data_IF_603803961846
#
_entry.id   IF_603803961846
#
_cell.length_a   1.000
_cell.length_b   1.000
_cell.length_c   1.000
_cell.angle_alpha   90.00
_cell.angle_beta   90.00
_cell.angle_gamma   90.00
#
_symmetry.space_group_name_H-M   'P 1'
#
loop_
_entity.id
_entity.type
_entity.pdbx_description
1 polymer ?
#
# COMPACT_ATOMS: atom_id res chain seq x y z
N UNK A 1 -3.14 16.79 -18.67
CA UNK A 1 -4.66 16.20 -18.03
C UNK A 1 -4.62 15.99 -16.63
N UNK A 2 -5.00 16.63 -15.88
CA UNK A 2 -4.65 16.73 -14.48
C UNK A 2 -5.16 15.50 -13.99
N UNK A 3 -4.24 14.73 -13.11
CA UNK A 3 -4.43 13.37 -12.99
C UNK A 3 -4.96 13.64 -11.24
N UNK A 4 -6.31 12.74 -11.18
CA UNK A 4 -6.95 13.20 -9.94
C UNK A 4 -6.61 11.79 -9.21
N UNK A 5 -6.54 11.49 -7.70
CA UNK A 5 -6.59 10.80 -6.90
C UNK A 5 -7.93 8.95 -7.60
N UNK A 6 -7.55 8.49 -7.54
CA UNK A 6 -9.09 7.08 -7.72
C UNK A 6 -9.84 7.31 -6.22
N UNK A 7 -11.19 7.52 -6.66
CA UNK A 7 -11.72 7.60 -5.19
C UNK A 7 -12.60 6.28 -4.71
N UNK A 8 -12.09 5.64 -3.84
CA UNK A 8 -12.56 4.11 -3.01
C UNK A 8 -13.07 4.30 -2.07
N UNK A 9 -14.68 3.50 -1.65
CA UNK A 9 -15.19 3.34 -0.18
C UNK A 9 -14.25 1.98 0.28
N UNK A 10 -13.87 1.96 1.64
CA UNK A 10 -13.03 1.12 1.89
C UNK A 10 -13.53 -0.33 1.76
N UNK A 11 -15.06 -0.41 1.94
CA UNK A 11 -15.32 -1.80 1.39
C UNK A 11 -15.79 -2.08 0.43
N UNK A 12 -15.08 -1.36 -0.64
CA UNK A 12 -15.23 -1.82 -2.42
C UNK A 12 -13.92 -1.85 -2.99
N UNK A 13 -12.57 -2.04 -1.62
CA UNK A 13 -10.93 -2.10 -1.89
C UNK A 13 -10.85 -3.26 -2.39
N UNK A 14 -10.38 -3.54 -3.50
CA UNK A 14 -10.05 -5.27 -4.70
C UNK A 14 -9.31 -5.95 -3.81
N UNK A 15 -10.29 -7.51 -3.62
CA UNK A 15 -9.88 -8.33 -2.63
C UNK A 15 -8.75 -9.56 -3.33
N UNK A 16 -8.58 -8.99 -4.75
CA UNK A 16 -7.76 -9.94 -5.89
C UNK A 16 -6.84 -9.12 -6.64
N UNK A 17 -5.38 -9.70 -6.86
CA UNK A 17 -4.40 -9.27 -6.82
C UNK A 17 -3.01 -10.02 -7.15
N UNK A 18 -2.96 -9.89 -5.38
CA UNK A 18 -1.57 -10.33 -4.73
C UNK A 18 -1.33 -12.08 -5.07
N UNK A 19 -2.42 -13.13 -5.61
CA UNK A 19 -2.42 -13.98 -5.42
C UNK A 19 -1.78 -14.13 -7.30
N UNK A 20 -2.55 -13.19 -8.45
CA UNK A 20 -1.52 -13.50 -9.71
C UNK A 20 -0.43 -12.85 -9.38
N UNK A 21 -0.23 -11.58 -8.59
CA UNK A 21 1.22 -11.61 -8.33
C UNK A 21 2.24 -12.42 -7.99
N UNK A 22 2.12 -13.07 -6.97
CA UNK A 22 2.94 -14.67 -6.54
C UNK A 22 2.87 -15.30 -7.87
N UNK A 23 2.17 -15.63 -9.15
CA UNK A 23 2.27 -16.69 -9.70
C UNK A 23 3.07 -16.19 -10.85
N UNK A 24 3.03 -14.68 -10.97
CA UNK A 24 3.88 -13.91 -11.56
C UNK A 24 5.64 -13.83 -11.38
N UNK A 25 5.41 -13.71 -9.90
CA UNK A 25 6.68 -13.65 -9.29
C UNK A 25 7.53 -15.72 -9.29
N UNK A 26 6.45 -16.07 -9.15
CA UNK A 26 7.09 -17.62 -9.34
C UNK A 26 7.55 -17.85 -10.65
N UNK A 27 6.82 -17.57 -11.85
CA UNK A 27 7.41 -17.67 -13.03
C UNK A 27 8.83 -16.91 -13.34
N UNK A 28 8.98 -16.11 -12.73
CA UNK A 28 10.49 -15.09 -13.03
C UNK A 28 11.58 -15.83 -12.04
N UNK A 29 11.25 -16.00 -10.93
CA UNK A 29 12.16 -17.13 -10.16
C UNK A 29 12.69 -18.08 -10.78
N UNK A 30 11.61 -18.83 -11.21
CA UNK A 30 12.18 -20.07 -12.57
C UNK A 30 12.91 -19.72 -13.47
N UNK A 31 13.25 -18.45 -14.24
CA UNK A 31 13.38 -17.84 -15.51
C UNK A 31 14.79 -17.09 -14.66
N UNK A 32 15.21 -17.31 -13.34
CA UNK A 32 16.83 -16.64 -12.92
C UNK A 32 16.86 -15.55 -12.96
N UNK A 33 15.58 -14.39 -12.11
CA UNK A 33 15.84 -13.34 -11.72
C UNK A 33 16.03 -13.16 -10.53
N UNK A 34 17.37 -11.91 -10.13
CA UNK A 34 17.68 -11.73 -8.78
C UNK A 34 16.73 -11.30 -8.24
N UNK A 35 15.62 -11.45 -6.99
CA UNK A 35 14.82 -11.28 -5.81
C UNK A 35 15.32 -11.98 -5.00
N UNK A 36 15.74 -11.44 -3.83
CA UNK A 36 15.86 -12.14 -2.75
C UNK A 36 14.62 -12.97 -1.73
N UNK A 37 13.35 -11.88 -2.21
CA UNK A 37 11.92 -12.25 -2.24
C UNK A 37 10.81 -11.81 -2.27
N UNK A 38 9.72 -11.96 -2.18
CA UNK A 38 8.41 -12.04 -3.07
C UNK A 38 8.03 -10.14 -2.18
N UNK A 39 8.28 -10.08 -1.29
CA UNK A 39 8.08 -8.49 -1.04
C UNK A 39 9.08 -7.66 -1.69
N UNK A 40 9.95 -8.27 -1.75
CA UNK A 40 11.45 -7.33 -2.29
C UNK A 40 10.87 -6.88 -3.67
N UNK A 41 10.86 -8.12 -4.50
CA UNK A 41 10.13 -8.12 -5.80
C UNK A 41 8.70 -7.19 -5.98
N UNK A 42 8.13 -7.54 -5.31
CA UNK A 42 6.40 -6.81 -5.28
C UNK A 42 6.84 -5.16 -5.53
N UNK A 43 7.81 -4.80 -4.00
CA UNK A 43 7.82 -3.24 -4.36
C UNK A 43 8.59 -3.02 -5.74
N UNK A 44 9.18 -3.49 -6.63
CA UNK A 44 9.71 -3.05 -8.40
C UNK A 44 8.17 -3.49 -8.98
N UNK A 45 7.44 -4.42 -9.29
CA UNK A 45 6.97 -5.29 -9.57
C UNK A 45 5.65 -4.50 -9.47
N UNK A 46 5.26 -3.91 -8.66
CA UNK A 46 3.80 -3.22 -8.44
C UNK A 46 3.69 -1.93 -9.30
N UNK A 47 2.47 -2.02 -10.02
CA UNK A 47 2.23 -0.64 -10.77
C UNK A 47 0.99 -0.13 -10.72
N UNK A 48 0.36 1.09 -10.68
CA UNK A 48 -0.39 1.51 -10.22
C UNK A 48 -1.16 1.64 -11.89
N UNK A 49 -2.51 1.05 -12.07
CA UNK A 49 -3.44 1.69 -13.23
C UNK A 49 -3.72 3.24 -13.32
N UNK A 50 -3.93 3.24 -15.01
CA UNK A 50 -3.93 4.95 -15.18
C UNK A 50 -4.82 5.40 -14.04
N UNK A 51 -6.19 4.78 -13.68
CA UNK A 51 -6.34 5.66 -13.25
C UNK A 51 -6.03 6.02 -11.42
N UNK A 52 -5.18 5.25 -10.95
CA UNK A 52 -4.55 5.51 -9.66
C UNK A 52 -3.15 6.23 -9.67
N UNK A 53 -2.84 6.30 -10.73
CA UNK A 53 -1.34 7.16 -11.03
C UNK A 53 -1.17 8.05 -9.79
N UNK A 54 -2.00 9.01 -9.80
CA UNK A 54 -2.07 10.15 -8.78
C UNK A 54 -2.12 10.24 -7.52
N UNK A 55 -2.68 8.48 -7.15
CA UNK A 55 -3.09 8.19 -5.61
C UNK A 55 -4.12 7.33 -5.94
N UNK A 56 -4.57 7.06 -4.76
CA UNK A 56 -6.21 6.17 -4.18
C UNK A 56 -6.34 6.85 -2.96
N UNK A 57 -7.66 8.03 -2.88
CA UNK A 57 -8.28 8.74 -2.09
C UNK A 57 -9.66 7.08 -1.24
N UNK A 58 -9.20 6.51 -0.07
CA UNK A 58 -10.58 6.35 0.53
C UNK A 58 -10.79 6.15 1.66
N UNK A 59 -12.31 6.41 1.15
CA UNK A 59 -13.32 7.04 2.14
C UNK A 59 -13.71 5.76 3.07
N UNK A 60 -13.41 6.00 4.39
CA UNK A 60 -13.88 5.09 5.61
C UNK A 60 -14.59 5.82 6.88
N UNK A 61 -15.97 5.44 6.71
CA UNK A 61 -17.07 5.94 7.85
C UNK A 61 -16.80 7.18 7.48
N UNK A 62 -16.71 8.20 8.07
CA UNK A 62 -16.71 9.65 7.88
C UNK A 62 -15.46 10.33 7.05
N UNK A 63 -14.24 9.46 7.63
CA UNK A 63 -12.92 10.21 7.07
C UNK A 63 -12.66 9.85 5.97
N UNK A 64 -11.60 10.19 5.05
CA UNK A 64 -11.22 10.02 3.76
C UNK A 64 -9.26 10.63 4.09
N UNK A 65 -8.74 9.63 3.17
CA UNK A 65 -7.24 9.46 3.16
C UNK A 65 -7.07 9.08 2.16
N UNK A 66 -5.22 9.55 1.57
CA UNK A 66 -5.22 9.48 0.24
C UNK A 66 -3.74 8.61 0.82
N UNK A 67 -3.36 8.01 -0.35
CA UNK A 67 -2.19 6.83 -0.36
C UNK A 67 -1.63 7.11 -1.82
N UNK A 68 -0.63 7.11 -1.50
CA UNK A 68 0.35 7.36 -3.30
C UNK A 68 1.33 6.49 -3.04
N UNK A 69 1.41 5.53 -4.48
CA UNK A 69 2.25 5.00 -4.52
C UNK A 69 3.95 4.96 -4.46
N UNK A 70 5.07 4.31 -3.57
CA UNK A 70 5.86 4.72 -3.62
C UNK A 70 6.30 5.91 -2.32
N UNK A 71 5.49 6.06 -1.77
CA UNK A 71 5.06 7.22 -0.44
C UNK A 71 5.10 6.44 0.81
N UNK A 72 6.00 7.58 1.54
CA UNK A 72 6.21 6.91 3.07
C UNK A 72 5.06 7.58 3.85
N UNK A 73 4.33 7.03 5.22
CA UNK A 73 3.59 8.35 5.88
C UNK A 73 4.12 7.73 6.93
N UNK A 74 3.60 8.44 7.82
CA UNK A 74 4.07 8.53 9.57
C UNK A 74 1.97 7.99 10.01
N UNK A 75 2.06 7.34 11.06
CA UNK A 75 0.20 7.71 11.72
C UNK A 75 0.54 7.74 13.29
N UNK A 76 -0.16 8.04 13.95
CA UNK A 76 -0.19 7.62 15.81
C UNK A 76 -1.23 7.35 16.05
N UNK A 77 -1.40 6.40 16.98
CA UNK A 77 -2.14 6.16 17.88
C UNK A 77 -2.19 5.78 19.34
N UNK A 78 -3.02 6.24 20.15
CA UNK A 78 -2.51 6.08 21.76
C UNK A 78 -2.29 5.04 22.39
N UNK A 79 -2.65 3.75 21.95
CA UNK A 79 -2.42 3.00 22.17
C UNK A 79 -1.01 2.11 21.31
N UNK A 80 -0.50 2.18 20.08
CA UNK A 80 1.37 1.81 19.78
C UNK A 80 1.94 2.97 19.42
N UNK A 81 1.62 4.30 19.28
CA UNK A 81 2.44 5.27 19.75
C UNK A 81 2.76 5.33 18.09
N UNK A 82 3.46 6.35 17.73
CA UNK A 82 4.17 7.10 16.26
C UNK A 82 4.51 5.56 15.64
N UNK A 83 3.86 5.03 14.26
CA UNK A 83 4.50 4.23 13.53
C UNK A 83 4.66 4.65 12.02
N UNK A 84 5.64 4.37 11.34
CA UNK A 84 6.02 4.54 10.00
C UNK A 84 5.58 3.36 8.91
N UNK A 85 5.22 3.41 8.03
CA UNK A 85 5.14 2.61 6.67
C UNK A 85 5.18 3.09 5.49
N UNK A 86 5.69 2.31 4.16
CA UNK A 86 5.79 2.50 3.10
C UNK A 86 4.22 2.04 2.74
N UNK A 87 3.94 2.97 1.36
CA UNK A 87 3.08 2.37 0.41
C UNK A 87 3.30 1.94 -0.93
N UNK A 88 3.13 1.28 -1.33
CA UNK A 88 2.81 0.48 -3.11
C UNK A 88 1.64 0.69 -3.64
N UNK A 89 1.14 1.19 -4.69
CA UNK A 89 -0.10 0.64 -5.62
C UNK A 89 0.07 0.08 -6.73
N UNK A 90 -0.58 -1.63 -6.55
CA UNK A 90 -0.56 -2.65 -7.36
C UNK A 90 -2.03 -2.21 -7.99
N UNK A 91 -1.87 -2.41 -9.25
CA UNK A 91 -3.11 -1.59 -10.25
C UNK A 91 -4.00 -0.94 -9.44
N UNK A 92 -5.03 -1.69 -8.91
CA UNK A 92 -5.56 -0.38 -7.69
C UNK A 92 -6.15 -0.92 -6.32
N UNK A 93 -5.09 -1.59 -5.97
CA UNK A 93 -5.10 -1.85 -4.64
C UNK A 93 -3.10 -1.61 -4.24
N UNK A 94 -3.96 -0.39 -2.84
CA UNK A 94 -3.29 0.28 -1.90
C UNK A 94 -2.50 -0.91 -1.12
N UNK A 95 -1.30 -1.32 -0.83
CA UNK A 95 -0.58 -2.22 -0.12
C UNK A 95 0.75 -1.81 0.71
N UNK A 96 0.42 -1.78 2.15
CA UNK A 96 1.46 -1.07 3.36
C UNK A 96 2.14 -2.04 3.63
N UNK A 97 3.26 -1.65 4.15
CA UNK A 97 4.46 -2.52 4.80
C UNK A 97 4.79 -1.48 5.52
N UNK A 98 4.24 -1.55 7.17
CA UNK A 98 4.61 -1.46 8.23
C UNK A 98 6.39 -1.28 8.74
N UNK A 99 7.24 -0.35 8.94
CA UNK A 99 8.85 -0.20 9.13
C UNK A 99 8.97 -0.76 10.32
N UNK A 100 10.33 -1.15 10.70
CA UNK A 100 10.41 -1.74 12.38
C UNK A 100 11.48 -0.45 12.49
N UNK A 101 12.01 -0.37 13.64
CA UNK A 101 12.67 0.60 14.35
C UNK A 101 13.93 0.67 13.38
N UNK A 102 14.75 -0.24 12.47
CA UNK A 102 15.60 0.44 11.59
C UNK A 102 15.01 0.90 10.15
N UNK A 103 13.77 1.34 9.93
CA UNK A 103 13.07 1.54 9.10
C UNK A 103 13.34 0.25 7.49
N UNK A 104 13.28 -0.59 7.92
CA UNK A 104 12.94 -2.03 7.34
C UNK A 104 11.53 -2.33 7.16
N UNK A 105 11.21 -2.59 6.02
CA UNK A 105 9.60 -2.66 5.54
C UNK A 105 9.78 -4.28 6.02
N UNK A 106 8.26 -4.76 6.68
CA UNK A 106 7.92 -5.88 7.18
C UNK A 106 7.21 -6.11 5.43
N UNK A 107 6.01 -7.07 6.05
CA UNK A 107 5.22 -7.95 4.53
C UNK A 107 4.19 -6.82 4.19
N UNK A 108 3.93 -6.94 2.88
CA UNK A 108 3.07 -5.83 1.97
C UNK A 108 1.54 -6.79 2.20
N UNK A 109 0.99 -5.76 2.96
CA UNK A 109 -0.36 -5.90 3.37
C UNK A 109 -1.70 -5.41 2.65
N UNK A 110 -2.73 -5.41 2.25
CA UNK A 110 -3.72 -4.60 2.25
C UNK A 110 -4.91 -5.26 3.02
N UNK A 111 -5.91 -4.69 3.79
CA UNK A 111 -7.13 -4.85 4.90
C UNK A 111 -7.80 -4.40 4.53
N UNK A 112 -9.20 -4.12 4.97
CA UNK A 112 -10.18 -3.07 4.70
C UNK A 112 -9.90 -2.89 6.24
N UNK A 113 -9.97 -1.22 6.53
CA UNK A 113 -10.38 -0.81 7.57
C UNK A 113 -8.66 -0.85 8.17
N UNK A 114 -7.73 -1.34 7.63
CA UNK A 114 -6.31 -0.99 8.38
C UNK A 114 -5.74 -0.22 9.31
N UNK A 115 -6.42 0.92 9.55
CA UNK A 115 -6.08 2.06 9.93
C UNK A 115 -7.35 2.68 10.72
N UNK A 116 -6.85 2.83 12.28
CA UNK A 116 -7.96 3.36 12.80
C UNK A 116 -8.36 4.42 12.77
N UNK A 117 -9.37 5.38 13.46
CA UNK A 117 -9.73 6.79 12.87
C UNK A 117 -8.63 7.78 13.36
N UNK A 118 -7.84 7.41 14.76
CA UNK A 118 -6.77 8.32 15.16
C UNK A 118 -5.66 8.26 14.14
N UNK A 119 -5.42 7.26 13.44
CA UNK A 119 -3.79 7.26 12.52
C UNK A 119 -4.64 7.78 11.18
N UNK A 120 -5.74 7.79 11.02
CA UNK A 120 -6.07 8.40 9.76
C UNK A 120 -6.07 9.87 9.80
N UNK A 121 -6.38 10.66 11.18
CA UNK A 121 -6.40 11.52 11.32
C UNK A 121 -4.74 12.25 11.54
N UNK A 122 -4.07 11.50 12.21
CA UNK A 122 -3.01 11.98 12.67
C UNK A 122 -1.77 11.48 11.07
N UNK A 123 -2.87 11.11 10.10
CA UNK A 123 -1.75 10.02 8.90
C UNK A 123 -1.01 11.63 8.09
N UNK A 124 0.34 11.52 8.00
CA UNK A 124 0.99 12.53 7.50
C UNK A 124 2.32 11.58 6.14
N UNK A 125 1.91 12.33 5.14
CA UNK A 125 3.31 11.61 4.17
C UNK A 125 4.55 12.66 4.27
N UNK A 126 5.87 11.66 4.80
CA UNK A 126 6.91 12.30 4.97
C UNK A 126 7.78 12.28 3.47
#
# INVERSE_FOLDING_TARGET
MESHPLHIKVDRLPRHGLAVRVEEWLSNVRLQEQFDSFDAWLRVAATPANGAIAGICIEQDLLEFELRHGKRYLIEDYVRGARKFDCIIDSRVPLVAFLDAADHPGPWITVKRLFTVEEIVSMKQL
#
